data_IF_144201074545
#
_entry.id   IF_144201074545
#
_cell.length_a   1.000
_cell.length_b   1.000
_cell.length_c   1.000
_cell.angle_alpha   90.00
_cell.angle_beta   90.00
_cell.angle_gamma   90.00
#
_symmetry.space_group_name_H-M   'P 1'
#
loop_
_entity.id
_entity.type
_entity.pdbx_description
1 polymer ?
#
# COMPACT_ATOMS: atom_id res chain seq x y z
N UNK A 1 -11.43 -16.99 -2.43
CA UNK A 1 -10.16 -16.72 -1.90
C UNK A 1 -10.51 -15.63 -1.03
N UNK A 2 -10.63 -15.67 0.44
CA UNK A 2 -10.38 -15.23 1.14
C UNK A 2 -8.92 -14.59 1.15
N UNK A 3 -8.45 -13.40 0.16
CA UNK A 3 -7.05 -13.06 0.49
C UNK A 3 -7.07 -12.38 1.34
N UNK A 4 -5.77 -12.53 2.07
CA UNK A 4 -5.54 -11.57 3.40
C UNK A 4 -5.25 -9.87 2.77
N UNK A 5 -5.78 -9.21 3.17
CA UNK A 5 -5.76 -7.72 2.17
C UNK A 5 -4.95 -6.45 4.09
N UNK A 6 -4.48 -5.91 3.92
CA UNK A 6 -4.00 -4.86 4.51
C UNK A 6 -4.76 -3.80 3.62
N UNK A 7 -5.14 -2.69 4.75
CA UNK A 7 -5.50 -1.29 4.54
C UNK A 7 -4.87 -0.30 4.92
N UNK A 8 -4.22 0.52 4.26
CA UNK A 8 -2.95 1.50 4.57
C UNK A 8 -3.06 2.95 4.01
N UNK A 9 -4.00 3.68 5.40
CA UNK A 9 -4.25 5.11 5.40
C UNK A 9 -3.35 5.83 5.33
N UNK A 10 -3.91 6.79 4.34
CA UNK A 10 -2.74 7.94 4.11
C UNK A 10 -3.53 8.77 5.25
N UNK A 11 -2.38 10.00 5.63
CA UNK A 11 -2.68 10.94 6.36
C UNK A 11 -3.44 12.09 5.25
N UNK A 12 -2.82 12.41 4.27
CA UNK A 12 -2.61 13.51 3.48
C UNK A 12 -3.19 12.57 1.74
N UNK A 13 -3.91 13.31 0.79
CA UNK A 13 -4.06 12.56 -0.39
C UNK A 13 -2.97 12.98 -1.12
N UNK A 14 -2.38 14.34 -1.12
CA UNK A 14 -1.50 14.25 -1.81
C UNK A 14 -0.33 13.65 -1.73
N UNK A 15 0.15 12.84 -1.16
CA UNK A 15 1.22 11.73 -0.53
C UNK A 15 1.08 10.74 -1.81
N UNK A 16 -0.24 10.44 -2.37
CA UNK A 16 -0.78 9.23 -3.15
C UNK A 16 -0.03 9.05 -4.40
N UNK A 17 0.72 10.01 -4.81
CA UNK A 17 1.29 9.96 -6.43
C UNK A 17 2.95 9.34 -5.63
N UNK A 18 3.48 9.83 -4.82
CA UNK A 18 4.89 9.35 -4.01
C UNK A 18 4.46 8.17 -3.33
N UNK A 19 3.29 7.57 -2.94
CA UNK A 19 3.63 6.69 -2.42
C UNK A 19 3.56 5.32 -3.57
N UNK A 20 2.51 5.92 -4.28
CA UNK A 20 2.41 4.84 -5.26
C UNK A 20 3.67 4.65 -6.43
N UNK A 21 4.59 5.88 -6.52
CA UNK A 21 5.93 5.74 -7.16
C UNK A 21 6.62 4.79 -6.86
N UNK A 22 7.11 5.10 -4.71
CA UNK A 22 7.67 4.47 -4.36
C UNK A 22 7.41 2.67 -4.15
N UNK A 23 6.39 2.97 -4.11
CA UNK A 23 5.59 0.76 -3.75
C UNK A 23 6.01 0.31 -5.57
N UNK A 24 5.81 0.75 -6.54
CA UNK A 24 6.25 0.46 -7.86
C UNK A 24 7.60 0.00 -7.75
N UNK A 25 8.54 1.29 -7.33
CA UNK A 25 9.91 0.98 -7.62
C UNK A 25 10.13 -0.30 -6.54
N UNK A 26 9.90 -0.66 -5.35
CA UNK A 26 9.73 -1.94 -4.42
C UNK A 26 9.21 -3.46 -5.13
N UNK A 27 8.33 -3.16 -6.44
CA UNK A 27 7.65 -4.05 -6.79
C UNK A 27 6.42 -4.71 -6.32
N UNK A 28 6.18 -3.56 -5.37
CA UNK A 28 4.74 -3.85 -4.92
C UNK A 28 3.65 -3.08 -5.83
N UNK A 29 2.53 -3.35 -5.78
CA UNK A 29 1.63 -3.10 -6.88
C UNK A 29 0.34 -3.05 -6.03
N UNK A 30 0.19 -2.27 -4.83
CA UNK A 30 -1.16 -1.63 -4.05
C UNK A 30 -2.39 -1.01 -5.19
N UNK A 31 -3.31 -1.25 -4.55
CA UNK A 31 -4.84 -0.72 -5.36
C UNK A 31 -5.26 0.59 -4.60
N UNK A 32 -5.73 1.86 -4.91
CA UNK A 32 -6.52 2.70 -4.26
C UNK A 32 -7.81 1.95 -3.83
N UNK A 33 -8.36 2.20 -2.21
CA UNK A 33 -9.41 1.80 -1.79
C UNK A 33 -10.55 1.82 -2.81
N UNK A 34 -10.48 3.40 -3.34
CA UNK A 34 -11.22 3.76 -3.73
C UNK A 34 -11.90 3.03 -5.25
N UNK A 35 -11.00 2.40 -5.58
CA UNK A 35 -10.82 1.50 -6.74
C UNK A 35 -12.66 0.40 -6.35
N UNK A 36 -12.42 0.04 -5.57
CA UNK A 36 -13.57 -1.14 -4.76
C UNK A 36 -14.76 -0.02 -4.13
N UNK A 37 -15.29 1.21 -4.09
CA UNK A 37 -15.94 2.01 -3.64
C UNK A 37 -16.80 2.48 -4.79
N UNK A 38 -18.28 2.26 -5.00
CA UNK A 38 -19.45 2.94 -6.24
C UNK A 38 -19.85 4.06 -5.62
N UNK A 39 -19.32 4.76 -4.24
CA UNK A 39 -20.12 6.34 -4.30
C UNK A 39 -19.70 6.63 -2.90
N UNK A 40 -19.07 5.73 -2.36
CA UNK A 40 -17.87 6.75 -0.85
C UNK A 40 -16.84 7.31 -1.18
N UNK A 41 -16.95 8.52 -0.69
CA UNK A 41 -15.33 9.32 -0.71
C UNK A 41 -14.86 8.68 0.59
N UNK A 42 -13.84 8.30 0.34
CA UNK A 42 -13.24 7.40 1.83
C UNK A 42 -12.05 8.45 2.10
N UNK A 43 -11.54 8.38 2.70
CA UNK A 43 -10.09 8.79 3.50
C UNK A 43 -9.04 8.08 2.29
N UNK A 44 -7.95 8.54 1.69
CA UNK A 44 -7.38 8.36 0.78
C UNK A 44 -6.30 7.35 1.46
N UNK A 45 -6.66 5.68 0.58
CA UNK A 45 -5.70 4.31 1.55
C UNK A 45 -5.47 3.60 0.17
N UNK A 46 -4.62 2.47 0.44
CA UNK A 46 -4.34 1.75 -0.51
C UNK A 46 -4.69 0.74 0.36
N UNK A 47 -4.78 -0.29 -0.62
CA UNK A 47 -5.28 -1.84 -0.32
C UNK A 47 -4.12 -2.92 -0.89
N UNK A 48 -3.44 -3.78 -0.09
CA UNK A 48 -2.56 -4.48 -0.19
C UNK A 48 -2.81 -5.82 -0.06
N UNK A 49 -3.16 -6.45 -1.33
CA UNK A 49 -3.74 -8.04 -1.17
C UNK A 49 -2.23 -8.64 -1.26
N UNK A 50 -2.20 -9.67 -0.65
CA UNK A 50 -1.18 -10.87 -0.29
C UNK A 50 -1.53 -12.35 -0.50
N UNK A 51 -2.64 -12.51 -1.26
CA UNK A 51 -3.15 -13.84 -1.91
C UNK A 51 -2.32 -14.29 -2.37
N UNK A 52 -2.12 -15.83 -1.59
CA UNK A 52 -0.95 -17.00 -2.73
C UNK A 52 0.21 -16.13 -1.58
N UNK A 53 0.28 -15.53 -0.74
CA UNK A 53 1.56 -15.09 0.07
C UNK A 53 1.80 -15.89 1.34
N UNK A 54 3.30 -16.44 1.37
CA UNK A 54 2.91 -16.93 2.70
C UNK A 54 3.47 -15.58 3.86
N UNK A 55 3.47 -16.12 5.46
CA UNK A 55 3.60 -14.67 5.88
C UNK A 55 5.36 -14.44 5.94
N UNK A 56 5.89 -15.15 6.14
CA UNK A 56 7.42 -14.56 5.75
C UNK A 56 7.71 -13.31 4.55
N UNK A 57 6.59 -14.02 3.31
CA UNK A 57 6.90 -12.82 2.29
C UNK A 57 5.89 -11.43 2.29
N UNK A 58 5.28 -11.88 3.01
CA UNK A 58 4.00 -10.78 3.62
C UNK A 58 5.18 -9.59 4.54
N UNK A 59 5.45 -10.49 5.46
CA UNK A 59 6.68 -9.49 6.92
C UNK A 59 7.39 -9.19 5.92
N UNK A 60 8.20 -9.75 4.85
CA UNK A 60 9.77 -8.72 4.23
C UNK A 60 8.76 -8.08 3.27
N UNK A 61 7.94 -8.39 2.68
CA UNK A 61 7.59 -6.92 1.62
C UNK A 61 7.12 -5.68 2.84
N UNK A 62 6.41 -6.20 3.91
CA UNK A 62 6.00 -4.73 5.01
C UNK A 62 7.57 -4.14 5.09
N UNK A 63 8.51 -4.96 5.65
CA UNK A 63 9.86 -3.86 6.25
C UNK A 63 10.38 -3.72 5.08
N UNK A 64 10.06 -3.89 3.79
CA UNK A 64 10.63 -2.83 2.67
C UNK A 64 9.80 -1.92 2.22
N UNK A 65 8.20 -1.63 2.04
CA UNK A 65 7.83 -0.66 2.72
C UNK A 65 8.16 0.13 2.90
N UNK A 66 7.97 -0.36 4.89
CA UNK A 66 8.39 0.54 5.73
C UNK A 66 9.62 1.27 5.78
N UNK A 67 10.90 0.50 5.31
CA UNK A 67 12.20 1.01 4.86
C UNK A 67 11.94 1.97 4.15
N UNK A 68 11.49 2.09 2.64
CA UNK A 68 11.50 2.83 1.48
C UNK A 68 10.51 3.90 1.63
N UNK A 69 9.70 4.10 2.86
CA UNK A 69 9.12 5.13 2.78
C UNK A 69 9.96 5.93 3.76
N UNK A 70 10.59 5.60 4.85
CA UNK A 70 11.58 6.34 5.90
C UNK A 70 12.42 6.61 4.95
N UNK A 71 13.33 6.09 3.89
CA UNK A 71 14.46 6.43 3.09
C UNK A 71 13.82 8.27 2.72
N UNK A 72 12.27 8.04 2.34
CA UNK A 72 12.00 8.72 1.50
C UNK A 72 11.62 10.02 2.36
N UNK A 73 11.17 9.69 3.29
CA UNK A 73 10.64 11.08 4.54
C UNK A 73 11.82 11.70 4.97
N UNK A 74 13.37 11.34 5.14
CA UNK A 74 14.52 12.03 5.28
C UNK A 74 14.57 13.47 4.34
N UNK A 75 13.84 13.60 3.65
CA UNK A 75 14.32 14.32 2.80
C UNK A 75 13.43 15.75 3.20
#
# INVERSE_FOLDING_TARGET
EAGLNIVAWLKREEDFPTIKRITSEIGVRPSALSFFCIQAKLKPAFIFGFAAWTPTQTRESLVKLASALRNHSRI
#
